data_IF_448780742484
#
_entry.id   IF_448780742484
#
_cell.length_a   1.000
_cell.length_b   1.000
_cell.length_c   1.000
_cell.angle_alpha   90.00
_cell.angle_beta   90.00
_cell.angle_gamma   90.00
#
_symmetry.space_group_name_H-M   'P 1'
#
loop_
_entity.id
_entity.type
_entity.pdbx_description
1 polymer ?
#
# COMPACT_ATOMS: atom_id res chain seq x y z
N UNK A 1 -8.94 13.35 -9.49
CA UNK A 1 -7.68 12.24 -8.90
C UNK A 1 -7.29 12.03 -9.89
N UNK A 2 -5.73 12.66 -10.05
CA UNK A 2 -5.13 11.96 -11.06
C UNK A 2 -4.29 10.77 -10.82
N UNK A 3 -4.14 10.49 -9.40
CA UNK A 3 -3.75 8.85 -8.64
C UNK A 3 -4.82 8.14 -8.90
N UNK A 4 -6.18 8.33 -9.26
CA UNK A 4 -7.39 7.22 -9.26
C UNK A 4 -7.14 6.74 -11.12
N UNK A 5 -6.66 7.87 -11.71
CA UNK A 5 -6.24 7.62 -13.74
C UNK A 5 -5.34 6.95 -13.66
N UNK A 6 -4.65 6.20 -12.81
CA UNK A 6 -3.17 5.43 -13.23
C UNK A 6 -3.64 4.06 -14.20
N UNK A 7 -3.13 3.44 -15.70
CA UNK A 7 -1.47 4.48 -16.00
C UNK A 7 -1.80 5.21 -16.71
N UNK A 8 -2.86 6.15 -17.06
CA UNK A 8 -3.02 7.08 -17.58
C UNK A 8 -2.35 8.70 -17.56
N UNK A 9 -2.68 8.66 -16.22
CA UNK A 9 -1.86 9.78 -15.48
C UNK A 9 -0.20 10.10 -15.05
N UNK A 10 0.59 8.92 -15.91
CA UNK A 10 1.68 9.01 -15.72
C UNK A 10 2.52 10.18 -16.03
N UNK A 11 1.92 10.66 -16.95
CA UNK A 11 2.60 12.13 -17.61
C UNK A 11 3.13 13.01 -17.17
N UNK A 12 1.79 13.29 -16.45
CA UNK A 12 1.22 14.09 -15.21
C UNK A 12 2.13 14.19 -13.76
N UNK A 13 1.91 12.77 -13.46
CA UNK A 13 2.84 12.82 -12.03
C UNK A 13 4.31 12.79 -12.39
N UNK A 14 4.76 12.41 -13.18
CA UNK A 14 5.95 12.47 -13.75
C UNK A 14 6.33 13.60 -13.90
N UNK A 15 5.74 14.52 -14.90
CA UNK A 15 5.67 16.24 -14.65
C UNK A 15 5.37 17.16 -13.24
N UNK A 16 5.12 16.30 -12.16
CA UNK A 16 4.74 16.38 -10.80
C UNK A 16 5.89 16.26 -9.76
N UNK A 17 6.52 14.99 -9.81
CA UNK A 17 7.59 14.56 -9.59
C UNK A 17 8.66 15.50 -10.14
N UNK A 18 9.72 15.96 -11.12
CA UNK A 18 10.26 16.98 -11.88
C UNK A 18 10.15 18.33 -11.19
N UNK A 19 9.27 18.71 -11.14
CA UNK A 19 8.65 19.94 -10.77
C UNK A 19 9.19 20.04 -9.11
N UNK A 20 8.66 19.07 -8.38
CA UNK A 20 8.55 18.86 -7.03
C UNK A 20 10.28 18.81 -6.75
N UNK A 21 11.57 18.15 -7.30
CA UNK A 21 12.51 18.01 -7.62
C UNK A 21 13.15 19.73 -7.70
N UNK A 22 12.81 20.26 -8.86
CA UNK A 22 13.16 21.46 -9.22
C UNK A 22 13.01 22.75 -8.03
N UNK A 23 11.81 22.68 -7.13
CA UNK A 23 11.62 23.32 -6.01
C UNK A 23 11.97 22.73 -4.85
N UNK A 24 13.30 21.77 -4.65
CA UNK A 24 13.50 21.46 -3.23
C UNK A 24 12.53 20.81 -2.55
N UNK A 25 11.87 20.18 -3.36
CA UNK A 25 10.55 19.78 -1.92
C UNK A 25 9.94 20.35 -1.46
N UNK A 26 9.88 21.72 -1.50
CA UNK A 26 8.86 23.15 -1.04
C UNK A 26 7.43 22.35 -1.11
N UNK A 27 6.39 22.56 -0.04
CA UNK A 27 5.22 22.09 -0.56
C UNK A 27 4.52 20.62 -0.56
N UNK A 28 5.68 20.10 -0.09
CA UNK A 28 5.35 18.63 0.01
C UNK A 28 3.74 18.29 1.10
N UNK A 29 3.71 18.92 2.21
CA UNK A 29 3.07 19.32 3.39
C UNK A 29 1.58 19.61 2.85
N UNK A 30 1.58 20.49 2.06
CA UNK A 30 0.47 20.86 1.45
C UNK A 30 0.03 20.10 0.59
N UNK A 31 0.92 19.85 -0.54
CA UNK A 31 0.53 18.47 -1.42
C UNK A 31 -0.35 17.03 -0.76
N UNK A 32 0.28 16.56 0.13
CA UNK A 32 -0.40 15.76 0.99
C UNK A 32 -1.95 15.82 1.62
N UNK A 33 -1.83 17.36 2.00
CA UNK A 33 -2.82 17.36 2.75
C UNK A 33 -3.68 17.60 1.92
N UNK A 34 -3.79 18.21 1.15
CA UNK A 34 -4.64 18.34 -0.52
C UNK A 34 -4.90 16.81 -1.03
N UNK A 35 -4.27 15.99 -1.45
CA UNK A 35 -4.57 14.93 -1.80
C UNK A 35 -5.58 14.31 -0.62
N UNK A 36 -5.45 14.09 0.39
CA UNK A 36 -5.76 13.55 1.49
C UNK A 36 -7.42 13.86 2.01
N UNK A 37 -7.44 15.67 1.78
CA UNK A 37 -8.99 16.22 1.64
C UNK A 37 -9.53 15.46 0.34
N UNK A 38 -8.70 15.68 -0.81
CA UNK A 38 -9.39 15.10 -2.06
C UNK A 38 -9.70 13.51 -2.04
N UNK A 39 -8.73 12.87 -0.84
CA UNK A 39 -9.15 11.55 -0.73
C UNK A 39 -10.48 10.84 -0.14
N UNK A 40 -10.55 11.43 1.07
CA UNK A 40 -11.80 11.59 1.59
C UNK A 40 -12.99 12.01 0.91
N UNK A 41 -12.77 13.45 0.37
CA UNK A 41 -14.15 14.02 -0.41
C UNK A 41 -14.53 13.12 -1.44
N UNK A 42 -13.48 11.96 -1.95
CA UNK A 42 -13.85 11.45 -3.18
C UNK A 42 -14.33 9.97 -3.27
N UNK A 43 -13.30 9.33 -2.46
CA UNK A 43 -13.13 7.68 -2.40
C UNK A 43 -13.85 7.40 -0.82
N UNK A 44 -13.59 8.47 0.37
CA UNK A 44 -13.85 7.71 1.56
C UNK A 44 -15.56 8.19 2.33
N UNK A 45 -16.15 7.59 1.36
CA UNK A 45 -17.85 8.04 1.73
C UNK A 45 -18.69 6.74 1.58
N UNK A 46 -19.30 6.95 2.59
CA UNK A 46 -20.69 5.66 2.76
C UNK A 46 -21.00 4.80 1.04
N UNK A 47 -21.40 6.01 0.44
CA UNK A 47 -21.76 5.60 -1.20
C UNK A 47 -20.78 4.43 -2.21
N UNK A 48 -19.64 4.54 -1.75
CA UNK A 48 -18.53 4.28 -2.52
C UNK A 48 -18.83 2.61 -1.97
N UNK A 49 -18.38 1.75 -2.53
CA UNK A 49 -18.14 -0.11 -2.72
C UNK A 49 -16.99 -0.37 -1.80
N UNK A 50 -17.03 -1.25 -1.45
CA UNK A 50 -15.75 -1.78 -0.56
C UNK A 50 -14.63 -2.06 -2.02
N UNK A 51 -14.51 -2.86 -2.67
CA UNK A 51 -13.62 -3.29 -3.79
C UNK A 51 -13.15 -2.02 -4.45
N UNK A 52 -14.46 -1.16 -5.06
CA UNK A 52 -13.46 0.19 -5.48
C UNK A 52 -12.85 1.32 -5.48
N UNK A 53 -12.81 1.00 -3.42
CA UNK A 53 -11.91 1.46 -2.76
C UNK A 53 -10.71 0.82 -2.60
N UNK A 54 -10.95 -0.62 -2.46
CA UNK A 54 -9.08 -1.17 -2.66
C UNK A 54 -8.78 -1.00 -3.82
N UNK A 55 -9.60 -1.36 -5.25
CA UNK A 55 -9.17 -0.94 -6.65
C UNK A 55 -8.36 0.53 -6.30
N UNK A 56 -8.66 1.61 -5.75
CA UNK A 56 -8.49 2.81 -5.38
C UNK A 56 -7.08 3.01 -4.70
N UNK A 57 -7.12 2.06 -3.98
CA UNK A 57 -6.08 2.18 -3.03
C UNK A 57 -4.65 1.01 -3.69
N UNK A 58 -4.99 0.13 -4.54
CA UNK A 58 -3.77 0.11 -5.13
C UNK A 58 -3.31 0.41 -5.84
N UNK A 59 -4.30 1.62 -7.02
CA UNK A 59 -3.67 2.43 -7.80
C UNK A 59 -3.30 3.85 -6.96
N UNK A 60 -3.54 4.01 -5.97
CA UNK A 60 -2.52 4.99 -4.93
C UNK A 60 -1.48 4.78 -4.55
N UNK A 61 -1.33 3.61 -4.72
CA UNK A 61 0.14 3.10 -4.32
C UNK A 61 1.06 2.97 -4.93
N UNK A 62 0.25 1.99 -6.16
CA UNK A 62 1.44 2.37 -7.68
C UNK A 62 1.69 3.85 -8.07
N UNK A 63 1.43 4.88 -8.11
CA UNK A 63 1.22 5.90 -8.50
C UNK A 63 2.09 6.97 -7.91
N UNK A 64 1.74 6.96 -6.30
CA UNK A 64 2.39 7.10 -5.55
C UNK A 64 3.44 7.09 -5.29
N UNK A 65 4.11 5.70 -5.52
CA UNK A 65 5.17 5.08 -5.60
C UNK A 65 6.39 5.64 -6.63
N UNK A 66 5.84 6.03 -7.53
CA UNK A 66 5.92 6.72 -9.09
C UNK A 66 6.65 8.05 -8.73
N UNK A 67 5.49 8.82 -8.03
CA UNK A 67 5.84 10.08 -7.72
C UNK A 67 6.76 10.48 -6.82
N UNK A 68 7.26 9.57 -5.67
CA UNK A 68 8.06 10.02 -4.29
C UNK A 68 8.37 8.73 -4.34
N UNK A 69 10.02 8.57 -4.39
CA UNK A 69 10.88 7.53 -4.14
C UNK A 69 11.00 6.75 -2.90
N UNK A 70 10.54 8.43 -1.57
CA UNK A 70 10.85 7.75 -0.65
C UNK A 70 9.66 7.61 0.16
N UNK A 71 8.80 7.02 -0.27
CA UNK A 71 7.14 6.84 -0.24
C UNK A 71 6.75 7.24 1.44
N UNK A 72 7.28 8.22 1.76
CA UNK A 72 6.68 9.17 2.91
C UNK A 72 4.95 9.50 2.06
N UNK A 73 5.09 9.96 1.09
CA UNK A 73 3.66 10.76 0.47
C UNK A 73 2.93 9.29 0.70
N UNK A 74 3.04 8.65 0.15
CA UNK A 74 2.45 7.16 0.15
C UNK A 74 1.78 6.47 1.11
N UNK A 75 2.96 6.21 2.28
CA UNK A 75 2.35 5.89 3.47
C UNK A 75 1.35 7.03 4.41
N UNK A 76 1.22 8.11 4.34
CA UNK A 76 0.52 9.37 5.02
C UNK A 76 -1.12 9.03 4.59
N UNK A 77 -0.83 8.85 2.82
CA UNK A 77 -2.65 9.19 2.32
C UNK A 77 -2.93 7.99 2.34
N UNK A 78 -2.06 6.70 2.55
CA UNK A 78 -2.83 5.54 2.54
C UNK A 78 -3.18 4.87 3.89
N UNK A 79 -1.97 5.38 5.18
CA UNK A 79 -2.89 5.51 6.14
C UNK A 79 -4.34 6.00 6.68
N UNK A 80 -5.00 7.17 5.90
CA UNK A 80 -6.12 7.54 6.25
C UNK A 80 -7.34 6.89 5.56
N UNK A 81 -6.47 5.85 4.15
CA UNK A 81 -7.52 4.79 3.37
C UNK A 81 -7.91 3.59 4.65
N UNK A 82 -6.52 2.85 5.23
CA UNK A 82 -6.58 2.03 6.00
C UNK A 82 -7.35 2.14 6.92
N UNK A 83 -7.30 3.35 7.78
CA UNK A 83 -8.28 3.80 8.70
C UNK A 83 -9.36 3.95 8.84
N UNK A 84 -9.91 3.84 7.89
CA UNK A 84 -11.62 3.83 6.89
C UNK A 84 -11.90 2.83 6.64
N UNK A 85 -10.83 1.59 5.97
CA UNK A 85 -11.13 0.48 5.67
C UNK A 85 -11.06 -0.48 7.48
N UNK A 86 -10.94 -0.31 8.60
CA UNK A 86 -10.84 -0.87 9.50
C UNK A 86 -12.13 -0.68 10.05
N UNK A 87 -12.86 0.52 9.67
CA UNK A 87 -14.29 1.11 10.14
C UNK A 87 -15.38 -0.23 8.93
N UNK A 88 -15.21 -0.32 8.36
CA UNK A 88 -15.61 -1.27 7.54
C UNK A 88 -16.16 -2.96 7.75
N UNK A 89 -16.86 -3.27 7.93
CA UNK A 89 -17.41 -4.68 8.63
C UNK A 89 -16.85 -6.02 7.72
N UNK A 90 -17.18 -5.54 6.51
CA UNK A 90 -17.25 -6.27 4.89
C UNK A 90 -15.66 -6.34 4.56
N UNK A 91 -14.53 -5.45 5.04
CA UNK A 91 -13.21 -5.16 4.40
C UNK A 91 -12.65 -6.59 4.08
N UNK A 92 -12.90 -7.34 5.60
CA UNK A 92 -11.63 -8.28 5.37
C UNK A 92 -11.87 -9.56 4.03
N UNK A 93 -13.49 -9.92 3.95
CA UNK A 93 -13.87 -10.48 3.02
C UNK A 93 -13.35 -9.95 1.57
N UNK A 94 -13.59 -8.77 1.88
CA UNK A 94 -13.54 -8.03 0.62
C UNK A 94 -12.10 -8.06 -0.22
N UNK A 95 -11.10 -8.03 0.31
CA UNK A 95 -9.41 -7.48 0.19
C UNK A 95 -9.45 -9.37 -0.12
N UNK A 96 -9.79 -10.00 0.80
CA UNK A 96 -9.58 -11.63 0.42
C UNK A 96 -10.32 -12.10 -1.18
N UNK A 97 -11.22 -11.40 -1.48
CA UNK A 97 -11.70 -11.49 -2.68
C UNK A 97 -10.66 -10.99 -3.99
N UNK A 98 -10.53 -9.81 -3.35
CA UNK A 98 -9.70 -8.69 -4.75
C UNK A 98 -8.70 -9.69 -4.52
N UNK A 99 -7.63 -9.88 -3.47
CA UNK A 99 -6.42 -10.80 -3.77
C UNK A 99 -6.84 -11.70 -4.62
N UNK A 100 -7.97 -12.78 -4.41
CA UNK A 100 -8.15 -14.30 -4.67
C UNK A 100 -8.39 -14.30 -6.50
N UNK A 101 -9.26 -12.91 -6.74
CA UNK A 101 -9.91 -12.90 -8.13
C UNK A 101 -9.23 -11.83 -8.74
N UNK A 102 -9.06 -10.32 -8.38
CA UNK A 102 -8.33 -9.60 -9.39
C UNK A 102 -6.97 -9.19 -9.31
N UNK A 103 -6.24 -9.48 -8.24
CA UNK A 103 -4.88 -9.40 -8.14
C UNK A 103 -3.98 -10.89 -8.26
N UNK A 104 -4.92 -11.89 -8.28
CA UNK A 104 -4.20 -12.70 -8.51
C UNK A 104 -2.73 -13.40 -9.18
N UNK A 105 -2.59 -12.16 -10.44
CA UNK A 105 -1.27 -12.58 -10.94
C UNK A 105 -0.33 -11.54 -10.67
N UNK A 106 -0.65 -10.41 -10.43
CA UNK A 106 0.00 -9.66 -9.68
C UNK A 106 0.55 -10.19 -8.25
N UNK A 107 -0.08 -10.99 -7.70
CA UNK A 107 0.45 -11.22 -6.26
C UNK A 107 1.36 -12.80 -6.85
N UNK A 108 1.02 -13.11 -7.75
CA UNK A 108 1.81 -14.70 -8.31
C UNK A 108 3.58 -13.85 -8.74
N UNK A 109 3.38 -12.74 -9.29
CA UNK A 109 4.52 -11.78 -9.48
C UNK A 109 5.58 -11.60 -8.51
N UNK A 110 4.38 -10.90 -7.11
CA UNK A 110 5.47 -10.44 -6.06
C UNK A 110 5.81 -11.37 -5.63
N UNK A 111 5.62 -12.92 -5.36
CA UNK A 111 5.97 -13.84 -4.58
C UNK A 111 7.21 -14.22 -5.62
N UNK A 112 7.17 -14.53 -6.75
CA UNK A 112 7.82 -14.74 -7.59
C UNK A 112 9.92 -13.95 -7.65
N UNK A 113 9.44 -12.79 -7.27
CA UNK A 113 10.51 -11.62 -6.77
C UNK A 113 11.37 -11.96 -5.82
N UNK A 114 10.77 -12.47 -4.88
CA UNK A 114 11.21 -12.81 -3.41
C UNK A 114 11.49 -11.15 -2.63
N UNK A 115 10.76 -9.97 -3.20
CA UNK A 115 10.94 -8.62 -2.88
C UNK A 115 9.91 -8.63 -1.85
N UNK A 116 9.24 -8.62 -0.78
CA UNK A 116 8.81 -8.51 0.15
C UNK A 116 8.57 -9.36 1.74
N UNK A 117 9.76 -9.57 2.82
CA UNK A 117 9.47 -9.77 3.63
C UNK A 117 7.96 -9.24 4.13
N UNK A 118 6.83 -10.50 4.74
CA UNK A 118 5.96 -10.09 5.38
C UNK A 118 6.33 -9.58 7.10
N UNK A 119 6.12 -8.52 6.96
CA UNK A 119 6.61 -7.39 8.06
C UNK A 119 5.86 -6.81 7.86
N UNK A 120 5.44 -7.12 9.70
CA UNK A 120 4.06 -6.30 10.39
C UNK A 120 4.93 -4.49 10.66
N UNK A 121 4.32 -3.59 10.01
CA UNK A 121 4.71 -2.13 10.69
C UNK A 121 4.56 -2.06 11.98
N UNK A 122 3.94 -2.70 12.98
CA UNK A 122 4.02 -2.36 14.45
C UNK A 122 5.61 -3.23 15.07
N UNK A 123 5.99 -4.77 14.20
CA UNK A 123 7.22 -5.07 14.88
C UNK A 123 8.60 -4.53 14.35
N UNK A 124 8.04 -3.28 13.35
CA UNK A 124 9.21 -2.60 12.91
C UNK A 124 9.57 -1.27 13.37
N UNK A 125 9.17 -0.60 14.64
CA UNK A 125 9.50 0.51 15.46
C UNK A 125 10.59 -0.13 15.86
N UNK A 126 11.72 0.76 15.36
CA UNK A 126 13.16 0.68 16.05
C UNK A 126 13.79 -0.46 15.65
N UNK A 127 13.74 -1.21 14.64
CA UNK A 127 14.19 -2.71 14.08
C UNK A 127 15.28 -1.85 13.52
N UNK A 128 16.72 -2.68 14.17
CA UNK A 128 17.93 -2.01 13.25
C UNK A 128 17.85 -2.40 11.57
N UNK A 129 18.37 -1.64 10.87
CA UNK A 129 18.10 -1.86 9.37
C UNK A 129 19.09 -2.70 8.89
N UNK A 130 19.96 -3.01 9.65
CA UNK A 130 21.84 -3.63 9.01
C UNK A 130 21.03 -5.14 9.49
N UNK A 131 20.22 -5.34 10.00
CA UNK A 131 19.42 -7.02 9.86
C UNK A 131 18.86 -7.53 8.89
N UNK A 132 18.56 -6.26 8.21
CA UNK A 132 17.37 -6.29 6.89
C UNK A 132 18.11 -7.26 5.71
N UNK A 133 17.52 -8.41 4.82
CA UNK A 133 17.84 -9.06 4.08
C UNK A 133 18.84 -8.36 3.34
N UNK A 134 17.97 -7.25 2.34
CA UNK A 134 18.40 -6.42 1.64
C UNK A 134 19.04 -5.55 2.20
N UNK A 135 19.58 -5.04 3.07
CA UNK A 135 20.98 -4.36 3.70
C UNK A 135 22.01 -5.49 3.88
N UNK A 136 21.88 -6.72 3.30
CA UNK A 136 23.08 -7.84 3.29
C UNK A 136 23.29 -7.11 1.31
N UNK A 137 22.54 -6.33 0.37
CA UNK A 137 23.37 -6.52 -0.60
C UNK A 137 24.11 -4.54 -0.57
N UNK A 138 25.49 -5.51 -0.42
CA UNK A 138 26.79 -4.99 -0.32
C UNK A 138 27.07 -3.97 -1.81
N UNK A 139 25.98 -3.97 -2.57
CA UNK A 139 26.10 -2.28 -3.90
C UNK A 139 25.06 -1.66 -3.54
N UNK A 140 23.74 -1.64 -2.76
CA UNK A 140 23.25 -0.70 -2.42
C UNK A 140 23.17 0.15 -1.33
N UNK A 141 24.51 0.57 -0.67
CA UNK A 141 25.07 1.63 0.35
C UNK A 141 25.33 2.83 -0.33
N UNK A 142 25.34 2.82 -2.04
CA UNK A 142 26.44 3.61 -2.54
C UNK A 142 24.50 4.54 -3.26
N UNK A 143 23.94 4.10 -3.17
CA UNK A 143 22.64 4.73 -3.42
C UNK A 143 21.71 5.44 -2.35
N UNK A 144 21.91 5.10 -1.09
CA UNK A 144 22.11 5.62 0.30
C UNK A 144 21.08 6.61 0.30
N UNK A 145 20.16 7.27 0.64
CA UNK A 145 19.93 8.65 0.63
C UNK A 145 19.28 8.71 2.07
N UNK A 146 19.61 9.68 2.64
CA UNK A 146 18.78 10.29 4.14
C UNK A 146 17.71 9.87 3.64
N UNK A 147 16.66 10.19 4.81
CA UNK A 147 15.11 10.29 4.82
C UNK A 147 14.79 11.58 4.76
N UNK A 148 14.11 11.96 3.96
CA UNK A 148 12.93 13.47 4.33
C UNK A 148 12.76 14.40 5.46
N UNK A 149 12.88 15.40 5.47
CA UNK A 149 12.02 16.00 7.18
C UNK A 149 11.09 15.75 7.29
N UNK A 150 9.92 15.24 6.39
CA UNK A 150 8.54 14.91 6.43
C UNK A 150 8.45 13.44 6.92
N UNK A 151 9.47 12.70 7.26
CA UNK A 151 9.34 10.99 7.62
C UNK A 151 9.66 11.28 9.23
N UNK A 152 8.69 10.18 9.55
CA UNK A 152 8.40 9.91 11.19
C UNK A 152 9.57 9.39 11.61
N UNK A 153 10.26 9.87 12.81
CA UNK A 153 11.57 9.68 13.23
C UNK A 153 10.93 8.15 13.88
N UNK A 154 11.83 6.95 13.73
CA UNK A 154 11.61 6.07 14.03
C UNK A 154 11.26 4.71 12.65
N UNK A 155 10.28 5.31 11.90
CA UNK A 155 10.02 4.74 11.25
C UNK A 155 11.47 4.28 9.53
N UNK A 156 11.92 3.45 9.11
CA UNK A 156 12.73 2.74 8.34
C UNK A 156 12.60 3.38 6.85
N UNK A 157 13.12 4.20 6.43
CA UNK A 157 12.82 4.33 4.84
C UNK A 157 12.92 2.88 3.87
N UNK A 158 13.85 1.76 4.17
CA UNK A 158 13.94 0.51 3.70
C UNK A 158 12.75 -0.07 3.34
N UNK A 159 12.14 -0.22 4.85
CA UNK A 159 10.60 -0.68 5.07
C UNK A 159 9.77 -0.04 4.25
N UNK A 160 9.83 1.26 4.63
CA UNK A 160 8.79 1.65 3.21
C UNK A 160 8.77 1.94 2.33
N UNK A 161 10.05 1.27 1.80
CA UNK A 161 10.20 0.87 0.33
C UNK A 161 9.89 -0.18 -0.16
N UNK A 162 10.04 -1.21 0.66
CA UNK A 162 9.66 -2.66 0.55
C UNK A 162 8.33 -2.93 0.61
N UNK A 163 7.59 -2.00 1.54
CA UNK A 163 5.74 -2.16 2.21
C UNK A 163 5.29 -1.73 0.34
N UNK A 164 4.81 -3.18 -0.07
CA UNK A 164 3.84 -3.21 -1.14
C UNK A 164 2.37 -3.72 -0.55
N UNK A 165 1.63 -3.32 -1.77
CA UNK A 165 0.40 -2.99 -1.90
C UNK A 165 -0.17 -4.92 -0.93
N UNK A 166 0.26 -5.67 -1.06
CA UNK A 166 -0.55 -6.73 -0.53
C UNK A 166 0.17 -6.70 0.93
N UNK A 167 1.41 -6.17 1.41
CA UNK A 167 2.12 -5.95 2.73
C UNK A 167 0.61 -5.18 3.30
N UNK A 168 0.46 -4.02 2.50
CA UNK A 168 -0.23 -2.91 3.17
C UNK A 168 -1.54 -3.04 3.00
N UNK A 169 -1.94 -3.95 2.21
CA UNK A 169 -3.56 -4.19 2.59
C UNK A 169 -3.78 -5.41 3.58
N UNK A 170 -2.55 -6.25 3.74
CA UNK A 170 -2.35 -7.23 5.15
C UNK A 170 -2.04 -6.41 6.33
N UNK A 171 -1.40 -5.46 6.46
CA UNK A 171 -1.72 -4.73 7.70
C UNK A 171 -2.50 -3.69 8.38
N UNK A 172 -3.90 -4.03 7.09
CA UNK A 172 -5.33 -3.07 7.76
C UNK A 172 -6.11 -4.35 8.75
N UNK A 173 -5.57 -5.60 8.07
CA UNK A 173 -5.97 -6.83 9.32
C UNK A 173 -5.35 -6.58 10.75
N UNK A 174 -4.42 -6.11 11.35
CA UNK A 174 -3.49 -5.99 12.69
C UNK A 174 -3.18 -7.81 13.06
N UNK A 175 -3.98 -8.75 12.47
CA UNK A 175 -2.97 -10.13 12.39
C UNK A 175 -2.95 -10.98 11.64
N UNK A 176 -2.30 -11.49 10.97
CA UNK A 176 -2.11 -12.85 10.15
C UNK A 176 -3.13 -14.09 10.83
N UNK A 177 -3.40 -14.04 11.99
CA UNK A 177 -4.60 -15.05 12.37
C UNK A 177 -6.07 -15.06 11.78
N UNK A 178 -6.69 -13.56 11.61
CA UNK A 178 -7.60 -12.96 11.31
C UNK A 178 -7.78 -12.79 10.04
N UNK A 179 -6.98 -13.04 8.95
CA UNK A 179 -6.95 -13.20 7.91
C UNK A 179 -6.96 -14.68 7.16
N UNK A 180 -6.39 -15.63 7.81
CA UNK A 180 -6.28 -17.04 7.49
C UNK A 180 -7.36 -17.34 8.24
N UNK A 181 -8.26 -17.08 9.49
CA UNK A 181 -9.42 -17.73 9.59
C UNK A 181 -10.70 -17.49 8.68
N UNK A 182 -10.65 -16.19 8.10
CA UNK A 182 -11.55 -16.00 6.52
C UNK A 182 -11.55 -16.67 5.68
N UNK A 183 -10.26 -16.62 5.57
CA UNK A 183 -10.00 -17.35 4.15
C UNK A 183 -10.22 -18.81 4.32
N UNK A 184 -10.20 -19.71 5.42
CA UNK A 184 -10.57 -20.98 5.37
C UNK A 184 -11.98 -21.37 5.06
N UNK A 185 -12.47 -19.94 5.98
CA UNK A 185 -14.39 -20.22 5.86
C UNK A 185 -14.41 -20.03 4.91
N UNK A 186 -13.96 -18.90 3.70
CA UNK A 186 -14.70 -18.91 2.58
C UNK A 186 -14.14 -19.41 1.42
N UNK A 187 -12.94 -20.36 1.55
CA UNK A 187 -12.67 -21.72 0.84
C UNK A 187 -14.05 -22.65 1.21
N UNK A 188 -13.80 -22.86 2.56
CA UNK A 188 -15.66 -24.08 2.93
C UNK A 188 -16.18 -23.59 1.93
N UNK A 189 -16.88 -22.17 1.99
CA UNK A 189 -18.54 -21.91 1.51
C UNK A 189 -18.19 -22.07 -0.03
N UNK A 190 -17.14 -22.40 -0.58
CA UNK A 190 -16.86 -22.18 -1.82
C UNK A 190 -16.63 -23.73 -2.64
N UNK A 191 -16.15 -24.23 -1.60
CA UNK A 191 -15.97 -26.14 -1.70
C UNK A 191 -17.42 -26.75 -1.40
N UNK A 192 -18.33 -26.31 -0.53
CA UNK A 192 -19.63 -26.63 -0.39
C UNK A 192 -20.55 -26.17 -1.30
N UNK A 193 -20.73 -25.17 -1.51
CA UNK A 193 -21.24 -24.33 -2.73
C UNK A 193 -20.95 -25.56 -4.34
N UNK A 194 -20.00 -25.60 -4.83
CA UNK A 194 -19.63 -26.31 -5.63
C UNK A 194 -19.99 -27.85 -6.06
N UNK A 195 -20.16 -28.38 -4.48
CA UNK A 195 -20.56 -29.90 -4.41
C UNK A 195 -22.46 -29.54 -4.55
N UNK A 196 -23.30 -28.79 -4.07
CA UNK A 196 -24.42 -28.51 -4.47
C UNK A 196 -25.18 -28.10 -5.85
N UNK A 197 -24.42 -28.40 -6.94
CA UNK A 197 -24.89 -28.01 -8.31
C UNK A 197 -24.85 -29.30 -8.93
N UNK A 198 -24.95 -30.58 -8.28
CA UNK A 198 -25.08 -31.85 -9.25
C UNK A 198 -26.54 -32.18 -8.48
#
# INVERSE_FOLDING_TARGET
MAVVNFPKSYPTLSTLRNCMINVQEYGREKLVNTLIDDVEAQLLHIAVDTPTILNGYSLCVESLRELDPSCVIMHRVCKVIKEYLKRRPDTVRQIINYITSEKRDDLAAHLANRCGTIVDEDELTGANDDFLPEAMNLSQWRHWMPDPIDASPGESGRFRQAADVFNMLVSVYGSKEMFVKEYRQLLAERLTSSNTKD
#
